data_IF_934556761043
#
_entry.id   IF_934556761043
#
_cell.length_a   1.000
_cell.length_b   1.000
_cell.length_c   1.000
_cell.angle_alpha   90.00
_cell.angle_beta   90.00
_cell.angle_gamma   90.00
#
_symmetry.space_group_name_H-M   'P 1'
#
loop_
_entity.id
_entity.type
_entity.pdbx_description
1 polymer ?
#
# COMPACT_ATOMS: atom_id res chain seq x y z
N UNK A 1 5.66 31.85 15.64
CA UNK A 1 5.69 31.54 14.19
C UNK A 1 7.01 31.41 13.97
N UNK A 2 7.88 32.80 13.34
CA UNK A 2 9.43 32.89 12.86
C UNK A 2 10.22 32.46 13.03
N UNK A 3 10.15 31.72 14.67
CA UNK A 3 11.31 30.77 14.85
C UNK A 3 11.11 29.35 14.93
N UNK A 4 9.54 28.94 14.26
CA UNK A 4 9.09 27.61 13.35
C UNK A 4 9.62 27.50 12.23
N UNK A 5 9.57 29.03 11.59
CA UNK A 5 9.55 28.69 10.02
C UNK A 5 11.59 28.75 9.90
N UNK A 6 11.91 29.40 10.50
CA UNK A 6 13.33 29.44 10.78
C UNK A 6 14.18 27.66 11.44
N UNK A 7 13.33 26.84 12.36
CA UNK A 7 13.64 25.88 12.64
C UNK A 7 13.62 24.50 11.64
N UNK A 8 12.53 24.93 10.70
CA UNK A 8 12.15 23.98 8.88
C UNK A 8 13.60 24.19 8.14
N UNK A 9 14.19 25.34 7.93
CA UNK A 9 15.21 25.62 6.67
C UNK A 9 16.48 25.02 7.68
N UNK A 10 16.18 24.39 8.89
CA UNK A 10 17.99 23.38 9.04
C UNK A 10 17.99 22.56 8.48
N UNK A 11 19.40 21.91 8.35
CA UNK A 11 19.79 20.97 7.19
C UNK A 11 19.14 19.41 7.75
N UNK A 12 18.57 19.20 9.25
CA UNK A 12 18.43 18.11 9.22
C UNK A 12 16.64 17.97 9.10
N UNK A 13 16.40 19.01 9.58
CA UNK A 13 14.77 19.16 8.51
C UNK A 13 14.37 19.26 7.42
N UNK A 14 15.41 19.76 6.47
CA UNK A 14 15.15 19.94 5.20
C UNK A 14 15.17 18.57 4.62
N UNK A 15 16.33 17.35 5.39
CA UNK A 15 16.46 15.74 5.03
C UNK A 15 15.20 15.02 5.40
N UNK A 16 14.52 15.00 6.63
CA UNK A 16 13.53 14.47 6.67
C UNK A 16 12.41 15.07 5.92
N UNK A 17 12.22 16.28 5.30
CA UNK A 17 11.27 17.18 4.64
C UNK A 17 11.36 16.54 3.59
N UNK A 18 12.64 15.98 2.45
CA UNK A 18 12.99 15.76 1.38
C UNK A 18 12.38 14.25 1.74
N UNK A 19 13.00 13.66 2.25
CA UNK A 19 12.83 12.04 2.28
C UNK A 19 10.94 11.64 2.45
N UNK A 20 10.54 12.99 3.56
CA UNK A 20 9.38 12.20 3.21
C UNK A 20 8.39 12.56 2.33
N UNK A 21 8.88 13.70 1.36
CA UNK A 21 7.75 13.90 0.03
C UNK A 21 8.42 12.76 -0.53
N UNK A 22 9.78 12.63 -0.86
CA UNK A 22 10.16 11.32 -1.66
C UNK A 22 9.54 9.66 -1.69
N UNK A 23 9.31 9.74 -0.41
CA UNK A 23 8.55 8.43 0.18
C UNK A 23 7.38 8.30 -0.10
N UNK A 24 6.46 9.78 0.18
CA UNK A 24 5.11 9.92 -0.52
C UNK A 24 4.73 9.82 -1.82
N UNK A 25 5.58 10.33 -2.17
CA UNK A 25 5.33 9.97 -4.28
C UNK A 25 5.80 8.61 -4.57
N UNK A 26 6.93 8.00 -4.38
CA UNK A 26 6.94 6.94 -4.78
C UNK A 26 5.58 5.44 -3.95
N UNK A 27 5.03 6.33 -2.95
CA UNK A 27 3.93 5.74 -2.42
C UNK A 27 2.71 6.20 -3.05
N UNK A 28 2.77 7.00 -3.77
CA UNK A 28 1.58 7.99 -4.81
C UNK A 28 1.74 6.89 -6.04
N UNK A 29 3.22 6.69 -6.51
CA UNK A 29 2.82 6.13 -7.68
C UNK A 29 2.72 4.38 -7.22
N UNK A 30 3.44 4.22 -6.76
CA UNK A 30 2.80 2.05 -6.42
C UNK A 30 1.52 1.80 -6.43
N UNK A 31 0.47 3.26 -5.45
CA UNK A 31 -0.93 2.84 -5.37
C UNK A 31 -1.31 3.29 -6.86
N UNK A 32 -1.16 3.96 -7.97
CA UNK A 32 -1.74 4.51 -9.11
C UNK A 32 -1.21 2.77 -9.78
N UNK A 33 -0.20 1.99 -9.98
CA UNK A 33 0.05 0.77 -10.48
C UNK A 33 -1.35 -0.32 -9.90
N UNK A 34 -0.83 -0.45 -8.25
CA UNK A 34 -1.48 -1.10 -7.90
C UNK A 34 -3.28 -1.34 -7.63
N UNK A 35 -3.83 -0.01 -8.39
CA UNK A 35 -4.91 0.47 -8.51
C UNK A 35 -5.61 0.05 -10.01
N UNK A 36 -4.31 0.25 -10.60
CA UNK A 36 -4.69 -0.31 -12.06
C UNK A 36 -4.61 -2.02 -12.40
N UNK A 37 -3.80 -2.60 -12.01
CA UNK A 37 -4.09 -4.31 -11.62
C UNK A 37 -5.36 -4.69 -11.05
N UNK A 38 -5.83 -3.61 -9.88
CA UNK A 38 -7.29 -4.07 -9.34
C UNK A 38 -8.04 -3.85 -10.28
N UNK A 39 -8.36 -3.26 -10.96
CA UNK A 39 -9.06 -2.88 -12.61
C UNK A 39 -9.09 -4.14 -13.17
N UNK A 40 -8.42 -4.37 -13.18
CA UNK A 40 -8.18 -5.47 -14.47
C UNK A 40 -8.39 -6.38 -13.95
N UNK A 41 -7.89 -7.14 -12.74
CA UNK A 41 -8.69 -8.01 -11.97
C UNK A 41 -9.72 -8.30 -11.99
N UNK A 42 -10.26 -7.23 -11.14
CA UNK A 42 -11.96 -7.31 -11.17
C UNK A 42 -12.63 -7.28 -12.36
N UNK A 43 -12.21 -6.84 -13.51
CA UNK A 43 -12.67 -7.40 -15.11
C UNK A 43 -12.43 -8.06 -15.76
N UNK A 44 -11.73 -9.03 -15.36
CA UNK A 44 -11.37 -10.55 -15.34
C UNK A 44 -12.12 -11.65 -14.97
N UNK A 45 -12.25 -11.52 -13.38
CA UNK A 45 -13.36 -12.08 -12.94
C UNK A 45 -14.60 -11.78 -13.14
N UNK A 46 -15.08 -10.67 -13.16
CA UNK A 46 -16.63 -10.18 -14.02
C UNK A 46 -16.56 -11.02 -15.39
N UNK A 47 -15.54 -10.70 -16.14
CA UNK A 47 -15.99 -11.49 -17.46
C UNK A 47 -15.93 -12.90 -17.13
N UNK A 48 -15.29 -13.60 -16.49
CA UNK A 48 -15.12 -15.00 -16.40
C UNK A 48 -16.73 -15.25 -15.58
N UNK A 49 -17.05 -15.05 -14.40
CA UNK A 49 -18.30 -15.15 -13.80
C UNK A 49 -19.70 -14.78 -14.57
N UNK A 50 -19.54 -14.20 -15.93
CA UNK A 50 -20.63 -14.07 -16.74
C UNK A 50 -20.60 -15.20 -18.00
N UNK A 51 -19.65 -15.88 -17.88
CA UNK A 51 -19.31 -17.37 -18.72
C UNK A 51 -20.18 -18.60 -17.87
N UNK A 52 -20.63 -18.55 -16.76
CA UNK A 52 -21.16 -19.59 -15.93
C UNK A 52 -22.50 -18.72 -15.29
N UNK A 53 -23.37 -18.64 -16.03
CA UNK A 53 -25.08 -18.01 -15.77
C UNK A 53 -25.51 -19.27 -15.52
N UNK A 54 -25.98 -19.41 -14.64
CA UNK A 54 -27.13 -20.33 -14.37
C UNK A 54 -28.39 -19.88 -14.47
N UNK A 55 -28.99 -20.62 -15.58
CA UNK A 55 -30.20 -20.82 -16.22
C UNK A 55 -31.25 -20.79 -15.03
N UNK A 56 -32.21 -19.94 -14.59
CA UNK A 56 -33.10 -19.68 -13.74
C UNK A 56 -34.51 -21.04 -14.49
N UNK A 57 -34.52 -21.27 -15.18
CA UNK A 57 -35.83 -22.43 -15.43
C UNK A 57 -35.28 -24.03 -14.94
N UNK A 58 -33.26 -24.08 -15.63
CA UNK A 58 -33.59 -25.46 -15.71
C UNK A 58 -32.43 -25.69 -14.61
N UNK A 59 -32.00 -24.82 -13.58
CA UNK A 59 -30.92 -24.66 -12.61
C UNK A 59 -29.74 -25.08 -13.23
N UNK A 60 -29.21 -25.45 -14.27
CA UNK A 60 -28.11 -26.12 -14.43
C UNK A 60 -26.83 -24.86 -15.06
N UNK A 61 -26.04 -24.48 -15.60
CA UNK A 61 -24.87 -23.95 -15.54
C UNK A 61 -24.94 -24.30 -17.02
N UNK A 62 -24.98 -22.81 -17.62
CA UNK A 62 -24.89 -22.88 -19.22
C UNK A 62 -23.79 -22.17 -19.36
N UNK A 63 -22.67 -22.57 -19.92
CA UNK A 63 -21.37 -22.21 -20.49
C UNK A 63 -22.12 -21.08 -21.86
N UNK A 64 -22.03 -19.90 -21.92
CA UNK A 64 -22.18 -18.99 -22.84
C UNK A 64 -20.77 -19.15 -23.58
N UNK A 65 -20.86 -19.70 -24.71
CA UNK A 65 -19.44 -19.58 -25.70
C UNK A 65 -19.54 -18.42 -26.33
N UNK A 66 -18.60 -17.05 -25.44
CA UNK A 66 -18.52 -16.47 -25.84
C UNK A 66 -16.91 -16.28 -26.72
N UNK A 67 -16.95 -16.64 -28.21
CA UNK A 67 -15.75 -16.83 -28.90
C UNK A 67 -14.56 -15.75 -28.48
N UNK A 68 -14.84 -14.45 -27.70
CA UNK A 68 -13.82 -13.47 -27.19
C UNK A 68 -13.58 -13.48 -26.20
N UNK A 69 -13.67 -14.29 -25.21
CA UNK A 69 -13.02 -14.39 -24.10
C UNK A 69 -12.26 -15.64 -23.69
N UNK A 70 -11.00 -15.94 -24.17
CA UNK A 70 -10.07 -16.61 -23.88
C UNK A 70 -9.53 -16.58 -22.02
N UNK A 71 -10.00 -16.13 -20.94
CA UNK A 71 -10.24 -15.51 -19.99
C UNK A 71 -9.93 -16.73 -19.03
N UNK A 72 -8.22 -17.57 -19.08
CA UNK A 72 -8.35 -18.94 -18.68
C UNK A 72 -7.56 -18.41 -16.83
N UNK A 73 -8.03 -19.06 -16.34
CA UNK A 73 -7.43 -19.29 -14.70
C UNK A 73 -5.77 -18.54 -14.53
N UNK A 74 -4.84 -19.65 -15.30
CA UNK A 74 -3.51 -18.66 -15.99
C UNK A 74 -3.23 -17.35 -16.28
N UNK A 75 -4.27 -16.74 -17.33
CA UNK A 75 -4.28 -15.26 -17.15
C UNK A 75 -4.38 -14.53 -15.37
N UNK A 76 -5.57 -14.71 -14.91
CA UNK A 76 -5.53 -14.41 -13.76
C UNK A 76 -4.58 -14.57 -12.72
N UNK A 77 -4.23 -15.65 -13.00
CA UNK A 77 -2.77 -16.04 -11.89
C UNK A 77 -1.35 -15.29 -12.23
N UNK A 78 -1.57 -14.59 -13.51
CA UNK A 78 -0.42 -13.87 -14.14
C UNK A 78 -0.43 -12.72 -13.29
N UNK A 79 -1.82 -12.37 -13.70
CA UNK A 79 -2.14 -10.81 -13.14
C UNK A 79 -2.08 -10.70 -11.38
N UNK A 80 -2.70 -11.94 -10.93
CA UNK A 80 -2.10 -11.90 -9.44
C UNK A 80 -0.68 -11.98 -9.29
N UNK A 81 0.33 -12.47 -9.89
CA UNK A 81 1.52 -12.17 -9.74
C UNK A 81 2.11 -10.79 -9.89
N UNK A 82 1.79 -10.01 -10.35
CA UNK A 82 2.20 -9.02 -10.96
C UNK A 82 1.52 -7.66 -10.11
N UNK A 83 0.58 -8.05 -9.40
CA UNK A 83 -0.19 -7.88 -8.65
C UNK A 83 0.45 -8.02 -7.03
N UNK A 84 0.87 -8.90 -6.75
CA UNK A 84 1.85 -9.34 -5.54
C UNK A 84 3.32 -8.70 -5.14
N UNK A 85 3.85 -8.50 -6.91
CA UNK A 85 4.98 -7.94 -7.10
C UNK A 85 4.94 -6.22 -6.78
N UNK A 86 3.86 -6.01 -7.05
CA UNK A 86 3.64 -4.36 -6.69
C UNK A 86 3.13 -4.03 -5.04
N UNK A 87 2.65 -5.13 -4.58
CA UNK A 87 1.78 -5.67 -3.02
C UNK A 87 3.36 -5.36 -2.47
N UNK A 88 4.36 -6.51 -2.53
CA UNK A 88 5.91 -6.66 -2.43
C UNK A 88 6.62 -4.78 -1.92
N UNK A 89 6.07 -4.00 -2.71
CA UNK A 89 7.12 -2.89 -3.07
C UNK A 89 6.34 -1.86 -2.00
N UNK A 90 4.98 -2.02 -2.33
CA UNK A 90 4.20 -1.28 -0.68
C UNK A 90 4.18 -1.80 0.34
N UNK A 91 4.85 -3.15 0.95
CA UNK A 91 4.90 -3.47 2.24
C UNK A 91 6.16 -2.29 2.77
N UNK A 92 7.89 -2.73 1.66
CA UNK A 92 8.79 -2.05 2.15
C UNK A 92 8.74 -0.08 2.35
N UNK A 93 7.49 0.43 1.61
CA UNK A 93 7.37 1.37 1.66
C UNK A 93 6.73 1.55 2.94
N UNK A 94 5.57 0.13 3.42
CA UNK A 94 4.86 0.63 4.80
C UNK A 94 6.20 0.86 5.81
N UNK A 95 6.73 -0.33 5.91
CA UNK A 95 7.53 -0.59 7.15
C UNK A 95 8.70 0.80 6.96
N UNK A 96 8.77 1.42 5.90
CA UNK A 96 9.63 2.80 6.49
C UNK A 96 9.32 4.17 6.85
N UNK A 97 7.66 4.14 7.21
CA UNK A 97 6.84 4.91 7.72
C UNK A 97 7.31 5.28 9.12
N UNK A 98 7.40 4.29 9.80
CA UNK A 98 8.07 4.35 11.33
C UNK A 98 9.40 4.72 11.44
N UNK A 99 9.99 4.70 10.58
CA UNK A 99 11.44 5.18 10.39
C UNK A 99 11.77 6.75 11.09
N UNK A 100 10.86 7.08 10.37
CA UNK A 100 10.81 9.48 10.54
C UNK A 100 10.36 9.48 11.53
N UNK A 101 9.70 8.83 12.86
CA UNK A 101 9.54 9.34 14.03
C UNK A 101 11.38 8.82 14.74
N UNK A 102 11.71 7.86 14.55
CA UNK A 102 12.77 7.72 15.02
C UNK A 102 14.19 8.69 14.29
N UNK A 103 14.13 9.09 13.41
CA UNK A 103 15.05 9.85 12.54
C UNK A 103 14.66 11.07 13.04
N UNK A 104 13.31 11.72 13.45
CA UNK A 104 13.46 12.91 14.66
C UNK A 104 13.82 12.93 15.75
N UNK A 105 13.68 11.42 16.85
CA UNK A 105 14.37 11.32 17.54
C UNK A 105 15.78 11.38 17.71
N UNK A 106 16.58 11.14 16.72
CA UNK A 106 17.93 10.60 16.30
C UNK A 106 18.07 12.51 16.09
N UNK A 107 17.94 13.23 15.46
CA UNK A 107 18.12 14.69 15.20
C UNK A 107 18.06 15.04 16.60
N UNK A 108 16.89 14.89 17.63
CA UNK A 108 17.07 15.83 18.88
C UNK A 108 18.42 15.12 19.67
N UNK A 109 19.11 13.89 19.60
CA UNK A 109 20.26 13.36 19.93
C UNK A 109 21.01 14.10 19.56
N UNK A 110 21.31 13.88 18.13
CA UNK A 110 22.18 14.98 17.37
C UNK A 110 22.65 16.02 17.96
N UNK A 111 21.11 17.36 17.67
CA UNK A 111 21.43 18.60 18.34
C UNK A 111 21.98 18.64 19.65
N UNK A 112 21.70 17.71 20.38
CA UNK A 112 22.14 17.65 21.95
C UNK A 112 23.25 17.65 21.84
N UNK A 113 23.99 16.25 21.67
CA UNK A 113 25.35 16.02 21.53
C UNK A 113 26.43 17.14 21.36
N UNK A 114 25.79 17.80 19.97
CA UNK A 114 26.74 19.31 19.48
C UNK A 114 26.71 20.11 20.36
N UNK A 115 26.02 19.97 21.29
CA UNK A 115 26.39 21.41 22.16
C UNK A 115 26.59 21.21 23.98
N UNK A 116 26.95 19.74 23.55
CA UNK A 116 27.61 19.43 25.16
C UNK A 116 29.21 20.31 25.33
N UNK A 117 29.27 20.82 25.92
CA UNK A 117 30.53 21.92 26.80
C UNK A 117 30.35 23.16 25.65
N UNK A 118 29.24 23.77 25.33
CA UNK A 118 29.24 25.13 25.03
C UNK A 118 28.79 26.07 26.81
N UNK A 119 29.74 26.96 26.89
CA UNK A 119 29.37 27.89 27.57
C UNK A 119 28.14 28.90 27.48
N UNK A 120 27.41 28.97 26.48
CA UNK A 120 26.35 29.92 26.26
C UNK A 120 25.37 29.33 26.30
N UNK A 121 24.47 29.64 26.57
CA UNK A 121 22.97 29.37 27.10
C UNK A 121 22.17 29.45 26.04
N UNK A 122 22.06 30.45 25.27
CA UNK A 122 21.73 31.09 23.98
C UNK A 122 21.73 29.45 23.04
N UNK A 123 22.71 29.68 22.85
CA UNK A 123 23.25 28.48 21.62
C UNK A 123 22.25 26.89 22.48
N UNK A 124 22.78 26.46 23.13
CA UNK A 124 22.23 25.41 24.41
C UNK A 124 20.43 25.67 23.80
N UNK A 125 19.70 26.72 24.23
CA UNK A 125 18.59 26.84 23.61
C UNK A 125 18.06 26.96 22.52
N UNK A 126 18.93 27.47 21.64
CA UNK A 126 18.27 27.38 19.95
C UNK A 126 18.45 26.11 19.37
N UNK A 127 19.39 24.92 19.71
CA UNK A 127 19.74 24.05 19.28
C UNK A 127 18.73 22.66 20.22
N UNK A 128 18.19 23.50 21.12
CA UNK A 128 16.76 22.19 21.92
C UNK A 128 15.85 22.80 21.03
N UNK A 129 15.29 24.12 20.60
CA UNK A 129 14.62 24.04 19.70
C UNK A 129 14.67 23.83 18.74
N UNK A 130 15.52 23.40 17.85
CA UNK A 130 15.72 22.68 16.21
C UNK A 130 15.76 21.39 16.52
N UNK A 131 16.42 20.78 17.91
CA UNK A 131 16.29 19.27 18.17
C UNK A 131 14.45 18.76 18.50
N UNK A 132 13.43 20.03 19.22
CA UNK A 132 12.14 19.36 18.88
C UNK A 132 11.59 19.76 17.75
N UNK A 133 11.58 20.69 16.63
CA UNK A 133 11.13 20.88 15.61
C UNK A 133 11.18 19.61 14.56
N UNK A 134 12.68 19.12 14.54
CA UNK A 134 13.03 17.92 13.65
C UNK A 134 12.29 16.66 14.23
N UNK A 135 11.76 16.58 15.25
CA UNK A 135 10.89 15.14 16.08
C UNK A 135 9.46 15.54 15.55
N UNK A 136 9.06 16.44 15.99
CA UNK A 136 7.71 17.15 15.34
C UNK A 136 7.30 16.83 14.04
N UNK A 137 8.78 17.60 12.88
CA UNK A 137 8.55 17.26 11.39
C UNK A 137 8.59 15.56 11.27
N UNK A 138 9.36 14.71 12.25
CA UNK A 138 9.59 13.44 11.77
C UNK A 138 8.14 12.82 12.27
N UNK A 139 7.40 13.35 12.99
CA UNK A 139 5.96 12.83 13.59
C UNK A 139 5.07 13.18 12.48
N UNK A 140 4.96 14.27 12.12
CA UNK A 140 3.63 14.51 11.33
C UNK A 140 3.75 13.85 9.65
N UNK A 141 5.16 13.80 9.20
CA UNK A 141 5.52 13.23 7.93
C UNK A 141 4.82 11.56 8.15
N UNK A 142 5.14 10.60 9.94
CA UNK A 142 4.36 9.51 10.08
C UNK A 142 2.98 9.46 10.14
N UNK A 143 2.74 10.16 10.51
CA UNK A 143 1.15 10.41 10.77
C UNK A 143 0.30 10.58 9.58
N UNK A 144 0.86 11.73 8.69
CA UNK A 144 0.36 11.66 7.36
C UNK A 144 0.65 10.80 5.92
N UNK A 145 1.53 9.84 5.96
CA UNK A 145 2.19 8.57 5.43
C UNK A 145 0.99 7.59 5.99
N UNK A 146 1.06 7.39 7.20
CA UNK A 146 0.56 6.35 7.66
C UNK A 146 -1.01 6.36 7.05
N UNK A 147 -1.97 7.65 7.63
CA UNK A 147 -2.86 8.13 6.81
C UNK A 147 -3.24 7.80 5.75
N UNK A 148 -2.89 8.10 4.33
CA UNK A 148 -2.49 7.91 2.94
C UNK A 148 -2.12 6.25 2.98
N UNK A 149 -1.47 5.89 3.59
CA UNK A 149 -1.25 4.20 3.71
C UNK A 149 -2.39 3.60 4.02
N UNK A 150 -3.33 3.68 4.81
CA UNK A 150 -4.18 2.95 5.49
C UNK A 150 -5.28 3.45 4.54
N UNK A 151 -5.51 4.44 3.95
CA UNK A 151 -6.86 4.92 2.90
C UNK A 151 -6.81 4.34 1.87
N UNK A 152 -6.06 4.39 1.05
CA UNK A 152 -5.82 4.03 -0.35
C UNK A 152 -4.76 2.56 -0.80
N UNK A 153 -3.75 2.55 -0.19
CA UNK A 153 -3.01 1.37 -0.54
C UNK A 153 -3.67 -0.07 -0.11
N UNK A 154 -3.81 0.48 1.34
CA UNK A 154 -4.56 -1.07 1.98
C UNK A 154 -5.71 -1.17 1.77
N UNK A 155 -6.42 -0.27 1.63
CA UNK A 155 -8.00 -0.80 1.32
C UNK A 155 -7.65 -1.47 0.23
N UNK A 156 -6.83 -0.84 -1.15
CA UNK A 156 -6.88 -1.87 -2.57
C UNK A 156 -6.55 -3.19 -2.22
N UNK A 157 -5.64 -3.25 -1.88
CA UNK A 157 -4.73 -4.67 -1.52
C UNK A 157 -6.16 -5.76 -0.51
N UNK A 158 -6.71 -5.27 0.14
CA UNK A 158 -7.57 -6.31 0.79
C UNK A 158 -8.94 -6.02 -0.10
N UNK A 159 -9.24 -5.30 -0.72
CA UNK A 159 -10.25 -5.59 -1.71
C UNK A 159 -9.99 -6.96 -2.97
N UNK A 160 -8.76 -6.38 -3.45
CA UNK A 160 -7.96 -7.52 -4.49
C UNK A 160 -8.27 -8.95 -3.64
N UNK A 161 -8.14 -8.72 -2.38
CA UNK A 161 -7.58 -10.43 -1.66
C UNK A 161 -8.54 -10.73 -1.87
N UNK A 162 -9.91 -10.12 -1.19
CA UNK A 162 -11.26 -10.78 -1.34
C UNK A 162 -11.74 -10.99 -2.52
N UNK A 163 -11.82 -10.50 -3.66
CA UNK A 163 -11.95 -10.79 -4.61
C UNK A 163 -11.57 -11.98 -4.99
N UNK A 164 -10.13 -12.22 -4.89
CA UNK A 164 -9.29 -13.29 -5.60
C UNK A 164 -9.87 -14.78 -4.49
N UNK A 165 -9.54 -14.37 -2.93
CA UNK A 165 -10.53 -15.52 -2.36
C UNK A 165 -11.77 -15.78 -2.83
N UNK A 166 -12.88 -14.98 -3.29
CA UNK A 166 -14.65 -15.58 -3.88
C UNK A 166 -14.11 -16.08 -4.78
N UNK A 167 -13.33 -15.68 -5.86
CA UNK A 167 -12.94 -16.36 -7.32
C UNK A 167 -12.43 -17.82 -6.97
N UNK A 168 -11.55 -18.33 -6.16
CA UNK A 168 -11.09 -19.66 -6.01
C UNK A 168 -11.95 -20.03 -5.17
N UNK A 169 -12.98 -19.62 -4.25
CA UNK A 169 -14.02 -20.60 -3.48
C UNK A 169 -14.68 -21.22 -4.92
N UNK A 170 -14.97 -20.10 -5.75
CA UNK A 170 -16.31 -20.40 -6.94
C UNK A 170 -15.52 -21.64 -7.68
N UNK A 171 -14.36 -21.42 -7.99
CA UNK A 171 -13.61 -22.58 -8.81
C UNK A 171 -13.42 -23.66 -8.13
N UNK A 172 -13.28 -24.32 -7.24
CA UNK A 172 -13.02 -24.79 -6.23
C UNK A 172 -14.73 -25.56 -6.26
N UNK A 173 -15.68 -24.82 -5.58
CA UNK A 173 -16.74 -25.58 -5.77
C UNK A 173 -17.39 -26.17 -7.27
N UNK A 174 -16.98 -25.46 -8.56
CA UNK A 174 -17.29 -26.20 -9.70
C UNK A 174 -16.72 -27.30 -9.97
N UNK A 175 -15.44 -27.42 -9.90
CA UNK A 175 -14.34 -28.73 -9.79
C UNK A 175 -14.96 -29.76 -9.12
N UNK A 176 -15.59 -29.14 -7.60
CA UNK A 176 -16.11 -30.79 -6.84
C UNK A 176 -17.47 -30.80 -7.25
N UNK A 177 -18.21 -30.07 -8.16
CA UNK A 177 -19.49 -30.79 -8.73
C UNK A 177 -19.18 -31.00 -10.33
N UNK A 178 -17.96 -30.98 -10.53
CA UNK A 178 -17.56 -31.53 -11.79
C UNK A 178 -17.10 -33.24 -11.79
N UNK A 179 -16.59 -33.24 -10.48
CA UNK A 179 -15.52 -34.68 -10.26
C UNK A 179 -16.90 -35.97 -9.66
N UNK A 180 -17.76 -34.77 -8.92
CA UNK A 180 -19.17 -35.96 -8.43
C UNK A 180 -19.71 -36.31 -9.78
N UNK A 181 -20.38 -35.14 -10.61
CA UNK A 181 -20.68 -36.01 -12.09
C UNK A 181 -20.26 -37.02 -12.59
N UNK A 182 -19.41 -37.15 -12.56
CA UNK A 182 -18.00 -37.85 -13.38
C UNK A 182 -18.27 -39.13 -12.83
N UNK A 183 -18.35 -39.31 -11.15
CA UNK A 183 -18.21 -40.56 -10.80
C UNK A 183 -19.63 -41.26 -10.80
N UNK A 184 -20.46 -40.66 -10.81
CA UNK A 184 -21.83 -41.21 -10.87
C UNK A 184 -22.43 -41.90 -12.23
N UNK A 185 -21.51 -41.53 -13.53
CA UNK A 185 -21.95 -42.47 -14.24
C UNK A 185 -21.10 -44.02 -14.70
#
# INVERSE_FOLDING_TARGET
MAAFLEGLTNPGNVIIICLGIALFLAMYKNYTVLSGHKKHIDELITRQNRRYRTNQDTHELEEIDDEDSSVTPDTIRKHENEFDKSNSWHNVFAQLIPVFPLMGVLGTVWGLVQEVGADNIEKMLSSLNTAMTTTLSGLIFAIVLKIFDAIWPSKTINDVDVMLEDYYKKLDFAKMYENNRDNDK
#
